data_IF_648915692810
#
_entry.id   IF_648915692810
#
_cell.length_a   1.000
_cell.length_b   1.000
_cell.length_c   1.000
_cell.angle_alpha   90.00
_cell.angle_beta   90.00
_cell.angle_gamma   90.00
#
_symmetry.space_group_name_H-M   'P 1'
#
loop_
_entity.id
_entity.type
_entity.pdbx_description
1 polymer ?
#
# COMPACT_ATOMS: atom_id res chain seq x y z
N UNK A 1 29.02 0.26 5.40
CA UNK A 1 27.55 0.43 5.34
C UNK A 1 26.56 -0.10 3.57
N UNK A 2 27.37 -0.47 2.68
CA UNK A 2 26.50 -1.62 1.46
C UNK A 2 26.10 -3.29 2.05
N UNK A 3 27.13 -3.19 3.12
CA UNK A 3 26.63 -4.37 3.66
C UNK A 3 25.67 -4.61 4.52
N UNK A 4 24.54 -3.95 4.62
CA UNK A 4 23.72 -4.05 5.86
C UNK A 4 22.28 -3.89 5.09
N UNK A 5 22.52 -3.38 3.58
CA UNK A 5 20.99 -3.31 2.80
C UNK A 5 21.41 -4.73 2.11
N UNK A 6 22.28 -5.44 1.98
CA UNK A 6 22.39 -6.84 1.64
C UNK A 6 21.55 -8.09 2.36
N UNK A 7 21.73 -7.61 3.68
CA UNK A 7 21.19 -8.29 4.84
C UNK A 7 19.52 -8.52 5.10
N UNK A 8 19.40 -7.36 5.01
CA UNK A 8 18.04 -6.95 5.19
C UNK A 8 16.85 -7.44 4.19
N UNK A 9 17.19 -6.87 2.67
CA UNK A 9 16.59 -7.33 1.46
C UNK A 9 16.68 -9.17 0.99
N UNK A 10 17.89 -9.55 1.84
CA UNK A 10 18.26 -10.94 1.75
C UNK A 10 16.99 -11.78 3.18
N UNK A 11 16.54 -10.95 4.07
CA UNK A 11 15.33 -11.37 5.07
C UNK A 11 13.95 -11.44 4.68
N UNK A 12 13.71 -9.82 4.02
CA UNK A 12 12.30 -10.24 3.35
C UNK A 12 12.20 -10.48 2.04
N UNK A 13 13.45 -11.43 1.52
CA UNK A 13 13.33 -11.82 0.15
C UNK A 13 13.28 -13.37 0.07
N UNK A 14 13.09 -14.02 1.46
CA UNK A 14 13.19 -15.71 1.95
C UNK A 14 11.38 -15.52 1.50
N UNK A 15 10.87 -14.68 2.28
CA UNK A 15 9.60 -15.08 2.53
C UNK A 15 8.54 -14.47 0.99
N UNK A 16 8.97 -15.22 -0.23
CA UNK A 16 8.41 -13.98 -1.50
C UNK A 16 7.97 -15.37 -2.44
N UNK A 17 6.93 -15.98 -2.37
CA UNK A 17 6.48 -17.74 -3.24
C UNK A 17 6.88 -17.26 -4.58
N UNK A 18 7.19 -16.15 -5.05
CA UNK A 18 7.33 -16.47 -6.52
C UNK A 18 8.68 -15.80 -6.63
N UNK A 19 9.74 -15.55 -5.90
CA UNK A 19 11.18 -15.76 -6.17
C UNK A 19 11.96 -17.08 -6.04
N UNK A 20 12.01 -17.52 -7.51
CA UNK A 20 12.53 -18.83 -7.90
C UNK A 20 14.28 -18.17 -7.69
N UNK A 21 15.06 -19.03 -7.98
CA UNK A 21 16.26 -19.29 -8.18
C UNK A 21 16.82 -18.70 -9.03
N UNK A 22 16.14 -18.92 -10.11
CA UNK A 22 16.40 -18.33 -11.45
C UNK A 22 16.19 -16.73 -11.75
N UNK A 23 15.04 -16.29 -11.14
CA UNK A 23 14.68 -14.38 -10.76
C UNK A 23 15.89 -14.58 -10.41
N UNK A 24 16.25 -14.87 -8.66
CA UNK A 24 17.85 -14.22 -8.22
C UNK A 24 18.75 -14.73 -8.48
N UNK A 25 19.12 -15.47 -9.63
CA UNK A 25 19.97 -15.01 -10.78
C UNK A 25 20.57 -13.91 -11.54
N UNK A 26 18.98 -13.78 -12.11
CA UNK A 26 18.91 -12.78 -13.56
C UNK A 26 18.91 -11.64 -12.64
N UNK A 27 18.54 -11.32 -11.56
CA UNK A 27 18.63 -10.47 -10.62
C UNK A 27 20.00 -9.99 -9.84
N UNK A 28 20.70 -10.58 -10.31
CA UNK A 28 22.18 -10.75 -9.81
C UNK A 28 22.81 -10.41 -11.21
N UNK A 29 22.54 -10.72 -12.28
CA UNK A 29 23.14 -10.07 -13.19
C UNK A 29 22.83 -9.02 -13.86
N UNK A 30 21.57 -8.45 -13.18
CA UNK A 30 20.62 -7.15 -13.63
C UNK A 30 21.77 -6.03 -12.92
N UNK A 31 22.02 -6.70 -11.41
CA UNK A 31 22.56 -5.47 -9.95
C UNK A 31 24.25 -5.57 -10.73
N UNK A 32 24.63 -7.11 -11.37
CA UNK A 32 26.54 -6.60 -12.20
C UNK A 32 26.59 -5.71 -13.54
N UNK A 33 25.02 -5.89 -14.04
CA UNK A 33 25.38 -4.91 -15.53
C UNK A 33 25.20 -3.15 -15.04
N UNK A 34 24.27 -3.25 -13.99
CA UNK A 34 24.15 -1.95 -13.53
C UNK A 34 25.31 -1.47 -13.16
N UNK A 35 26.03 -1.87 -12.28
CA UNK A 35 27.52 -1.45 -11.77
C UNK A 35 28.43 -1.55 -12.85
N UNK A 36 28.48 -2.22 -13.96
CA UNK A 36 29.52 -1.91 -14.61
C UNK A 36 28.74 -0.54 -15.75
N UNK A 37 27.82 -0.79 -16.01
CA UNK A 37 26.72 0.96 -17.02
C UNK A 37 27.25 1.80 -15.92
N UNK A 38 27.37 1.66 -14.57
CA UNK A 38 27.89 2.67 -13.86
C UNK A 38 28.92 3.84 -13.67
N UNK A 39 30.18 2.71 -14.01
CA UNK A 39 31.52 2.94 -13.98
C UNK A 39 32.30 3.29 -15.35
N UNK A 40 31.57 2.37 -16.44
CA UNK A 40 31.89 2.64 -17.60
C UNK A 40 30.84 4.11 -18.78
N UNK A 41 29.91 4.22 -18.31
CA UNK A 41 28.94 5.04 -18.93
C UNK A 41 28.54 4.76 -20.05
N UNK A 42 28.69 3.63 -20.78
CA UNK A 42 29.13 3.43 -21.94
C UNK A 42 27.74 3.10 -22.58
N UNK A 43 27.31 3.45 -23.78
CA UNK A 43 25.76 3.10 -24.31
C UNK A 43 25.54 1.76 -24.28
N UNK A 44 26.71 1.05 -24.79
CA UNK A 44 26.68 -0.60 -25.23
C UNK A 44 26.76 -1.11 -23.35
N UNK A 45 26.84 -0.43 -22.54
CA UNK A 45 26.71 -1.26 -20.97
C UNK A 45 25.19 -0.74 -20.78
N UNK A 46 25.01 0.40 -21.29
CA UNK A 46 23.35 0.88 -20.94
C UNK A 46 22.17 0.24 -21.51
N UNK A 47 22.64 -0.78 -22.70
CA UNK A 47 21.70 -1.50 -23.98
C UNK A 47 21.63 -2.62 -22.92
N UNK A 48 23.22 -3.40 -22.46
CA UNK A 48 22.92 -4.55 -21.72
C UNK A 48 21.80 -4.68 -20.20
N UNK A 49 22.09 -3.44 -19.66
CA UNK A 49 21.70 -3.29 -18.67
C UNK A 49 20.03 -3.00 -18.89
N UNK A 50 19.93 -2.07 -19.52
CA UNK A 50 18.33 -2.20 -19.63
C UNK A 50 17.66 -3.12 -20.23
N UNK A 51 18.12 -4.37 -20.85
CA UNK A 51 17.23 -5.53 -21.50
C UNK A 51 17.59 -6.66 -20.81
N UNK A 52 18.90 -6.56 -19.46
CA UNK A 52 18.49 -7.54 -18.84
C UNK A 52 17.16 -6.74 -17.49
N UNK A 53 17.45 -5.57 -17.30
CA UNK A 53 16.32 -5.32 -16.20
C UNK A 53 14.69 -5.62 -16.89
N UNK A 54 14.66 -5.47 -18.28
CA UNK A 54 12.99 -5.54 -18.78
C UNK A 54 12.89 -6.85 -18.69
N UNK A 55 13.78 -7.92 -18.79
CA UNK A 55 14.08 -9.62 -18.64
C UNK A 55 13.37 -9.86 -17.09
N UNK A 56 14.22 -9.17 -16.15
CA UNK A 56 13.89 -9.24 -15.27
C UNK A 56 12.37 -9.19 -14.54
N UNK A 57 11.95 -7.85 -15.11
CA UNK A 57 10.56 -7.16 -15.15
C UNK A 57 9.50 -8.30 -15.51
N UNK A 58 9.80 -9.01 -16.39
CA UNK A 58 9.07 -9.64 -16.74
C UNK A 58 9.13 -10.96 -16.35
N UNK A 59 9.99 -11.44 -15.71
CA UNK A 59 9.95 -12.89 -15.20
C UNK A 59 9.18 -12.89 -13.84
N UNK A 60 9.39 -11.44 -13.00
CA UNK A 60 9.20 -11.37 -11.78
C UNK A 60 7.13 -11.07 -12.41
N UNK A 61 7.08 -10.58 -13.05
CA UNK A 61 5.72 -10.21 -13.69
C UNK A 61 4.99 -11.76 -13.85
N UNK A 62 5.57 -12.87 -14.54
CA UNK A 62 4.83 -13.52 -15.42
C UNK A 62 5.23 -15.07 -13.67
N UNK A 63 5.94 -14.90 -12.84
CA UNK A 63 5.71 -15.62 -11.76
C UNK A 63 5.16 -15.25 -10.99
N UNK A 64 4.70 -13.66 -10.69
CA UNK A 64 3.40 -13.23 -9.65
C UNK A 64 1.91 -13.77 -10.06
N UNK A 65 2.14 -13.87 -11.34
CA UNK A 65 1.03 -14.12 -12.26
C UNK A 65 0.29 -15.56 -12.00
N UNK A 66 1.44 -16.47 -12.49
CA UNK A 66 1.75 -17.64 -12.29
C UNK A 66 1.08 -18.02 -10.87
N UNK A 67 1.57 -17.60 -9.81
CA UNK A 67 1.83 -17.63 -8.15
C UNK A 67 0.22 -16.90 -8.03
N UNK A 68 -0.12 -16.21 -8.14
CA UNK A 68 -1.72 -15.81 -8.48
C UNK A 68 -2.72 -17.08 -8.91
N UNK A 69 -2.35 -17.55 -10.25
CA UNK A 69 -3.44 -18.27 -10.68
C UNK A 69 -3.53 -19.94 -9.91
N UNK A 70 -2.06 -20.15 -9.02
CA UNK A 70 -2.22 -21.36 -8.37
C UNK A 70 -2.56 -20.80 -7.05
N UNK A 71 -3.03 -19.38 -6.73
CA UNK A 71 -3.54 -19.60 -5.05
C UNK A 71 -5.12 -18.91 -5.62
N UNK A 72 -5.53 -18.96 -6.87
CA UNK A 72 -6.62 -18.45 -7.27
C UNK A 72 -7.56 -19.84 -8.48
N UNK A 73 -7.82 -20.69 -8.26
CA UNK A 73 -8.34 -21.27 -9.05
C UNK A 73 -9.67 -20.94 -9.89
N UNK A 74 -10.22 -21.34 -10.61
CA UNK A 74 -11.44 -21.11 -10.92
C UNK A 74 -12.34 -21.80 -10.02
N UNK A 75 -12.25 -22.43 -9.53
CA UNK A 75 -13.20 -23.70 -8.99
C UNK A 75 -12.38 -23.83 -7.19
N UNK A 76 -12.17 -22.29 -6.91
CA UNK A 76 -12.08 -22.42 -5.62
C UNK A 76 -13.61 -21.83 -4.66
N UNK A 77 -13.49 -22.85 -3.32
CA UNK A 77 -14.24 -22.85 -2.51
C UNK A 77 -14.20 -21.34 -1.61
N UNK A 78 -15.11 -20.70 -0.84
CA UNK A 78 -14.78 -19.75 -0.10
C UNK A 78 -14.34 -19.98 1.29
N UNK A 79 -13.93 -21.24 1.24
CA UNK A 79 -12.93 -21.60 2.78
C UNK A 79 -11.56 -21.88 1.94
N UNK A 80 -11.51 -22.20 1.52
CA UNK A 80 -10.09 -22.07 0.59
C UNK A 80 -9.58 -20.44 0.33
N UNK A 81 -10.71 -19.45 -0.37
CA UNK A 81 -10.16 -18.95 -0.75
C UNK A 81 -9.81 -17.94 0.53
N UNK A 82 -10.83 -17.87 1.55
CA UNK A 82 -10.12 -16.96 2.86
C UNK A 82 -8.70 -17.84 3.44
N UNK A 83 -8.67 -18.70 3.22
CA UNK A 83 -7.17 -19.38 3.42
C UNK A 83 -5.89 -18.84 2.64
N UNK A 84 -6.19 -18.76 1.26
CA UNK A 84 -5.51 -18.39 0.42
C UNK A 84 -5.39 -16.63 0.71
N UNK A 85 -5.98 -15.97 0.87
CA UNK A 85 -6.11 -14.33 1.50
C UNK A 85 -5.64 -14.45 2.47
N UNK A 86 -5.73 -15.25 3.63
CA UNK A 86 -4.86 -15.12 4.67
C UNK A 86 -3.20 -15.43 4.69
N UNK A 87 -3.15 -16.10 3.54
CA UNK A 87 -1.51 -16.46 3.19
C UNK A 87 -0.75 -14.95 2.95
N UNK A 88 -1.20 -14.48 2.15
CA UNK A 88 -0.90 -13.49 1.19
C UNK A 88 -0.79 -12.01 1.66
N UNK A 89 -1.70 -11.83 2.96
CA UNK A 89 -1.78 -10.75 3.54
C UNK A 89 -0.84 -10.87 4.85
N UNK A 90 -0.73 -9.71 4.85
CA UNK A 90 0.55 -9.60 6.10
C UNK A 90 -0.08 -10.40 7.33
N UNK A 91 0.23 -11.02 8.54
CA UNK A 91 -0.78 -11.36 9.52
C UNK A 91 -1.16 -10.25 10.15
N UNK A 92 -2.45 -10.01 9.90
CA UNK A 92 -2.94 -8.79 10.93
C UNK A 92 -2.11 -8.37 11.98
N UNK A 93 -1.57 -9.60 12.83
CA UNK A 93 -0.65 -8.65 14.19
C UNK A 93 0.59 -8.39 13.79
N UNK A 94 0.95 -8.57 12.30
CA UNK A 94 2.52 -7.69 11.89
C UNK A 94 2.06 -6.25 11.33
N UNK A 95 0.47 -6.14 11.22
CA UNK A 95 0.33 -4.71 10.75
C UNK A 95 -0.13 -4.11 12.15
N UNK A 96 1.03 -3.49 12.62
CA UNK A 96 1.02 -2.72 13.85
C UNK A 96 0.90 -1.55 13.81
N UNK A 97 0.10 -0.96 12.76
CA UNK A 97 -0.48 0.78 12.55
C UNK A 97 -2.21 0.75 13.04
N UNK A 98 -2.42 0.13 14.03
CA UNK A 98 -3.72 0.22 14.61
C UNK A 98 -3.00 1.94 15.55
N UNK A 99 -3.23 2.34 15.26
CA UNK A 99 -2.95 3.98 15.48
C UNK A 99 -3.54 4.50 16.79
N UNK A 100 -3.35 3.91 18.19
CA UNK A 100 -3.96 4.49 18.97
C UNK A 100 -5.12 5.52 18.54
N UNK A 101 -6.93 5.10 19.12
CA UNK A 101 -7.51 6.88 19.33
C UNK A 101 -6.57 7.54 20.07
N UNK A 102 -6.00 7.05 21.07
CA UNK A 102 -5.03 8.25 21.69
C UNK A 102 -3.78 8.90 20.86
N UNK A 103 -3.28 7.82 19.87
CA UNK A 103 -1.92 8.04 19.26
C UNK A 103 -2.38 9.59 17.57
N UNK A 104 -3.48 8.91 17.91
CA UNK A 104 -4.52 9.82 16.82
C UNK A 104 -4.49 11.03 17.51
N UNK A 105 -5.22 10.85 18.61
CA UNK A 105 -5.24 11.79 19.49
C UNK A 105 -4.27 12.78 19.51
N UNK A 106 -3.67 12.45 20.10
CA UNK A 106 -1.94 13.02 20.34
C UNK A 106 -1.32 13.94 19.12
N UNK A 107 -1.17 13.17 17.82
CA UNK A 107 -0.83 13.41 16.82
C UNK A 107 -1.30 14.87 16.30
N UNK A 108 -2.92 14.99 16.41
CA UNK A 108 -3.81 16.30 16.20
C UNK A 108 -3.15 17.33 17.42
N UNK A 109 -2.95 16.80 18.61
CA UNK A 109 -3.11 17.71 19.76
C UNK A 109 -1.52 17.98 19.97
N UNK A 110 -0.93 17.75 19.55
CA UNK A 110 1.15 17.72 19.46
C UNK A 110 1.27 19.19 18.39
N UNK A 111 0.14 19.83 17.61
CA UNK A 111 0.57 20.75 17.34
C UNK A 111 1.55 21.72 18.06
N UNK A 112 2.53 22.32 17.81
CA UNK A 112 3.31 23.29 18.55
C UNK A 112 2.50 24.52 18.87
N UNK A 113 2.25 24.46 20.34
CA UNK A 113 1.41 25.43 21.19
C UNK A 113 2.10 26.59 20.37
N UNK A 114 1.43 27.73 20.00
CA UNK A 114 2.22 28.90 19.45
C UNK A 114 2.69 29.93 20.91
N UNK A 115 3.56 30.43 20.76
CA UNK A 115 3.80 31.22 22.41
C UNK A 115 3.09 32.08 23.11
N UNK A 116 3.06 32.43 23.98
CA UNK A 116 1.75 33.06 24.65
C UNK A 116 1.02 34.18 24.15
N UNK A 117 2.26 35.08 23.67
CA UNK A 117 1.79 36.13 23.10
C UNK A 117 1.06 36.42 21.21
N UNK A 118 1.13 35.20 20.69
CA UNK A 118 0.09 34.29 19.85
C UNK A 118 -1.14 33.82 20.06
N UNK A 119 -1.02 33.44 21.20
CA UNK A 119 -2.19 32.83 21.26
C UNK A 119 -3.59 33.85 21.66
N UNK A 120 -3.21 35.02 22.31
CA UNK A 120 -4.34 35.71 22.62
C UNK A 120 -4.85 36.52 21.36
N UNK A 121 -3.64 36.88 20.40
CA UNK A 121 -3.81 37.50 19.33
C UNK A 121 -4.89 36.94 18.02
N UNK A 122 -4.31 35.33 18.25
CA UNK A 122 -4.64 34.46 17.44
C UNK A 122 -6.46 33.87 17.98
N UNK A 123 -6.52 34.08 18.98
CA UNK A 123 -7.94 33.73 19.96
C UNK A 123 -8.72 34.75 19.73
N UNK A 124 -8.12 35.93 19.57
CA UNK A 124 -9.05 36.95 19.56
C UNK A 124 -9.12 37.18 17.77
N UNK A 125 -8.08 36.98 17.13
CA UNK A 125 -8.43 37.00 15.68
C UNK A 125 -9.63 35.88 15.37
N UNK A 126 -9.50 34.81 15.56
CA UNK A 126 -10.59 33.69 14.96
C UNK A 126 -12.08 33.90 15.52
N UNK A 127 -11.97 34.47 17.14
CA UNK A 127 -13.31 35.25 17.61
C UNK A 127 -13.90 36.19 16.94
N UNK A 128 -13.22 36.53 16.57
CA UNK A 128 -13.65 38.15 15.42
C UNK A 128 -13.96 38.07 14.14
N UNK A 129 -13.65 36.83 13.71
CA UNK A 129 -14.07 35.96 12.16
C UNK A 129 -15.35 36.35 12.22
N UNK A 130 -16.30 36.56 11.49
CA UNK A 130 -18.04 35.95 11.06
C UNK A 130 -17.56 34.47 10.78
N UNK A 131 -18.53 33.99 12.10
CA UNK A 131 -18.90 32.75 11.59
C UNK A 131 -19.50 32.23 10.61
N UNK A 132 -18.78 31.73 9.69
CA UNK A 132 -19.10 31.28 8.49
C UNK A 132 -20.09 30.67 8.32
N UNK A 133 -21.86 31.46 8.14
CA UNK A 133 -23.00 30.43 7.70
C UNK A 133 -23.20 29.44 7.10
N UNK A 134 -23.44 28.70 7.95
CA UNK A 134 -23.42 27.19 7.09
C UNK A 134 -22.17 26.08 7.03
N UNK A 135 -21.24 26.66 7.85
CA UNK A 135 -19.94 25.52 7.86
C UNK A 135 -20.15 24.86 9.51
N UNK A 136 -21.00 24.09 9.48
CA UNK A 136 -21.06 23.20 10.74
C UNK A 136 -20.08 21.80 10.41
N UNK A 137 -19.36 21.20 11.48
CA UNK A 137 -18.72 20.33 11.87
C UNK A 137 -19.61 19.39 12.06
N UNK A 138 -20.29 18.21 11.39
CA UNK A 138 -21.34 17.49 12.29
C UNK A 138 -20.77 16.25 12.03
N UNK A 139 -20.38 15.76 13.37
CA UNK A 139 -20.35 13.59 13.49
C UNK A 139 -21.49 13.36 13.44
N UNK A 140 -21.96 12.42 12.19
CA UNK A 140 -22.56 11.47 11.93
C UNK A 140 -22.50 10.71 12.31
N UNK A 141 -23.24 9.71 12.80
CA UNK A 141 -23.02 8.22 13.03
C UNK A 141 -23.21 7.12 11.61
N UNK A 142 -21.80 6.92 11.24
CA UNK A 142 -21.74 6.57 9.80
C UNK A 142 -21.77 4.90 10.58
N UNK A 143 -23.02 4.29 10.21
CA UNK A 143 -23.21 2.25 10.15
C UNK A 143 -22.78 1.98 8.71
N UNK A 144 -22.89 0.34 9.10
CA UNK A 144 -22.14 -0.50 7.72
C UNK A 144 -23.46 0.13 6.79
N UNK A 145 -24.96 -0.23 7.26
CA UNK A 145 -25.88 -0.26 6.53
C UNK A 145 -25.19 1.31 5.17
N UNK A 146 -25.12 2.17 5.57
CA UNK A 146 -24.83 3.67 5.38
C UNK A 146 -23.79 3.21 4.60
N UNK A 147 -22.73 3.09 4.83
CA UNK A 147 -21.30 2.52 3.87
C UNK A 147 -22.12 1.71 2.52
N UNK A 148 -22.56 0.61 2.77
CA UNK A 148 -22.95 -0.09 1.78
C UNK A 148 -23.90 0.35 0.39
N UNK A 149 -24.82 1.26 0.94
CA UNK A 149 -26.06 1.57 0.44
C UNK A 149 -25.09 3.27 -0.55
N UNK A 150 -24.18 3.69 0.01
CA UNK A 150 -22.79 4.71 -0.63
C UNK A 150 -22.54 3.76 -1.55
N UNK A 151 -21.47 2.86 -1.19
CA UNK A 151 -20.54 2.11 -2.45
C UNK A 151 -21.82 0.96 -3.11
N UNK A 152 -22.87 0.97 -3.03
CA UNK A 152 -23.89 0.43 -4.18
C UNK A 152 -24.46 1.38 -5.27
N UNK A 153 -24.44 2.66 -4.32
CA UNK A 153 -25.15 3.78 -5.40
C UNK A 153 -24.03 4.21 -6.93
N UNK A 154 -22.45 3.46 -6.24
CA UNK A 154 -21.55 3.86 -7.25
C UNK A 154 -21.70 3.35 -8.54
N UNK A 155 -21.28 3.80 -9.31
CA UNK A 155 -21.08 3.07 -10.53
C UNK A 155 -19.91 1.70 -10.50
N UNK A 156 -20.82 0.16 -10.43
CA UNK A 156 -19.63 -0.59 -10.26
C UNK A 156 -18.37 -1.24 -10.87
N UNK A 157 -18.73 -0.50 -11.89
CA UNK A 157 -17.07 -0.18 -13.23
C UNK A 157 -16.15 0.68 -12.70
N UNK A 158 -16.57 1.59 -11.73
CA UNK A 158 -15.90 2.11 -11.65
C UNK A 158 -14.44 1.94 -11.01
N UNK A 159 -13.20 2.50 -10.83
CA UNK A 159 -11.71 2.13 -10.49
C UNK A 159 -11.01 3.16 -9.93
N UNK A 160 -11.11 2.70 -8.39
CA UNK A 160 -10.39 3.28 -7.35
C UNK A 160 -8.88 3.67 -8.00
N UNK A 161 -8.66 4.89 -7.35
CA UNK A 161 -7.12 5.15 -7.60
C UNK A 161 -5.78 4.11 -7.59
N UNK A 162 -5.74 3.22 -6.61
CA UNK A 162 -5.54 1.93 -6.07
C UNK A 162 -5.61 0.57 -7.67
N UNK A 163 -6.42 1.24 -8.27
CA UNK A 163 -6.85 0.25 -9.43
C UNK A 163 -7.89 -0.75 -8.92
N UNK A 164 -8.46 -0.96 -7.94
CA UNK A 164 -9.33 -1.83 -6.81
C UNK A 164 -10.88 -1.28 -8.10
N UNK A 165 -11.57 -2.45 -8.55
CA UNK A 165 -12.76 -2.19 -8.66
C UNK A 165 -13.78 -2.28 -8.25
N UNK A 166 -14.46 -1.20 -7.93
CA UNK A 166 -15.56 -1.16 -6.63
C UNK A 166 -16.90 -2.28 -6.73
N UNK A 167 -17.04 -2.97 -7.99
CA UNK A 167 -17.40 -4.32 -7.74
C UNK A 167 -16.53 -5.00 -6.42
N UNK A 168 -15.71 -5.24 -6.56
CA UNK A 168 -14.72 -5.99 -5.56
C UNK A 168 -14.83 -5.53 -4.24
N UNK A 169 -14.85 -4.15 -3.90
CA UNK A 169 -15.24 -3.89 -2.54
C UNK A 169 -16.69 -4.20 -2.03
N UNK A 170 -17.51 -3.83 -2.97
CA UNK A 170 -18.92 -4.58 -2.51
C UNK A 170 -19.07 -5.61 -2.49
N UNK A 171 -18.14 -6.33 -3.06
CA UNK A 171 -18.55 -8.10 -2.86
C UNK A 171 -17.76 -8.55 -1.35
N UNK A 172 -16.35 -8.08 -1.12
CA UNK A 172 -15.89 -8.19 0.19
C UNK A 172 -16.34 -7.33 1.22
N UNK A 173 -17.20 -6.53 0.86
CA UNK A 173 -17.86 -5.54 2.54
C UNK A 173 -18.66 -6.49 3.19
N UNK A 174 -19.14 -7.38 2.69
CA UNK A 174 -19.97 -8.20 3.58
C UNK A 174 -19.18 -9.61 4.24
N UNK A 175 -17.54 -9.46 4.06
CA UNK A 175 -16.87 -10.26 4.76
C UNK A 175 -15.93 -9.65 5.46
N UNK A 176 -15.65 -8.58 5.72
CA UNK A 176 -14.79 -7.91 6.40
C UNK A 176 -15.49 -7.35 7.75
N UNK A 177 -17.14 -7.14 7.46
CA UNK A 177 -18.18 -5.78 8.49
C UNK A 177 -18.55 -7.07 8.89
N UNK A 178 -18.36 -7.81 9.68
CA UNK A 178 -19.63 -9.20 10.00
C UNK A 178 -20.65 -8.42 10.91
#
# INVERSE_FOLDING_TARGET
MLLFIHSELNRCLQSTPWMSFEIKDMLNHRDRAACKFALSKSSADFNIFKSTRNKVKQMIRNSKARYAHTLFPPQLTQEMFHKNVKKILPNPNECETLISTDELLESFSSVPQPPPSLIDATSSHYSSLPIPDGVVFEFQEFTHFNLTKCLKKGNPSSMGYDQIPLNFLIRIMDIISP
#
